data_IF_567642572235
#
_entry.id   IF_567642572235
#
_cell.length_a   1.000
_cell.length_b   1.000
_cell.length_c   1.000
_cell.angle_alpha   90.00
_cell.angle_beta   90.00
_cell.angle_gamma   90.00
#
_symmetry.space_group_name_H-M   'P 1'
#
loop_
_entity.id
_entity.type
_entity.pdbx_description
1 polymer ?
#
# COMPACT_ATOMS: atom_id res chain seq x y z
N UNK A 1 47.07 -15.79 57.17
CA UNK A 1 46.42 -16.57 56.44
C UNK A 1 45.27 -15.44 55.77
N UNK A 2 45.84 -15.50 54.43
CA UNK A 2 44.62 -14.02 53.69
C UNK A 2 44.43 -15.35 52.51
N UNK A 3 42.89 -14.93 52.93
CA UNK A 3 42.14 -15.78 51.90
C UNK A 3 41.63 -14.43 50.59
N UNK A 4 42.27 -15.52 49.95
CA UNK A 4 42.01 -14.31 48.26
C UNK A 4 40.80 -14.70 47.53
N UNK A 5 39.68 -13.72 48.11
CA UNK A 5 38.38 -14.23 47.20
C UNK A 5 38.51 -14.17 45.40
N UNK A 6 38.38 -15.06 44.97
CA UNK A 6 38.28 -14.70 43.32
C UNK A 6 36.86 -14.31 43.00
N UNK A 7 36.50 -13.01 43.06
CA UNK A 7 35.36 -12.12 42.06
C UNK A 7 35.25 -13.28 40.62
N UNK A 8 34.50 -13.82 40.89
CA UNK A 8 34.24 -14.03 38.78
C UNK A 8 32.98 -13.36 38.35
N UNK A 9 33.32 -12.43 37.73
CA UNK A 9 32.30 -11.30 36.98
C UNK A 9 31.82 -11.99 36.00
N UNK A 10 30.72 -12.70 35.76
CA UNK A 10 30.20 -13.00 34.86
C UNK A 10 29.59 -11.99 33.68
N UNK A 11 30.34 -11.76 32.84
CA UNK A 11 29.46 -10.84 31.93
C UNK A 11 28.61 -11.47 31.18
N UNK A 12 26.95 -11.48 31.39
CA UNK A 12 25.97 -12.11 30.26
C UNK A 12 26.13 -10.76 29.06
N UNK A 13 26.82 -11.51 28.14
CA UNK A 13 26.43 -11.08 26.78
C UNK A 13 25.13 -11.49 26.53
N UNK A 14 24.33 -10.85 26.67
CA UNK A 14 22.72 -10.40 26.45
C UNK A 14 22.85 -10.45 24.91
N UNK A 15 22.10 -11.28 24.12
CA UNK A 15 22.01 -11.29 22.86
C UNK A 15 21.05 -10.55 22.59
N UNK A 16 21.38 -8.91 22.16
CA UNK A 16 20.60 -7.82 21.66
C UNK A 16 20.23 -8.73 20.33
N UNK A 17 19.19 -9.10 20.40
CA UNK A 17 18.64 -9.14 19.17
C UNK A 17 17.94 -8.06 18.45
N UNK A 18 18.64 -6.92 18.04
CA UNK A 18 17.96 -6.03 17.31
C UNK A 18 16.86 -6.55 16.49
N UNK A 19 15.55 -6.28 16.70
CA UNK A 19 14.69 -6.34 15.98
C UNK A 19 14.98 -5.28 15.25
N UNK A 20 15.68 -5.14 13.79
CA UNK A 20 15.67 -4.26 12.81
C UNK A 20 14.16 -4.39 12.38
N UNK A 21 13.70 -2.78 12.56
CA UNK A 21 12.55 -2.04 11.97
C UNK A 21 12.46 -1.92 11.08
N UNK A 22 11.44 -3.55 10.17
CA UNK A 22 11.46 -3.47 9.00
C UNK A 22 10.71 -2.71 7.98
N UNK A 23 11.09 -1.29 7.72
CA UNK A 23 10.68 -0.75 7.07
C UNK A 23 9.76 -0.45 5.98
N UNK A 24 8.08 -0.31 6.32
CA UNK A 24 7.21 -0.17 4.90
C UNK A 24 7.63 0.69 4.41
N UNK A 25 8.09 0.74 2.92
CA UNK A 25 8.42 1.43 1.91
C UNK A 25 7.18 2.02 1.76
N UNK A 26 7.42 3.42 1.44
CA UNK A 26 6.31 4.59 1.21
C UNK A 26 6.67 5.41 -0.38
N UNK A 27 6.19 5.32 -1.57
CA UNK A 27 6.35 5.77 -2.38
C UNK A 27 5.09 6.50 -2.58
N UNK A 28 6.00 7.80 -3.13
CA UNK A 28 5.09 8.81 -3.61
C UNK A 28 5.34 9.40 -4.56
N UNK A 29 4.48 8.84 -5.82
CA UNK A 29 4.27 9.42 -7.03
C UNK A 29 3.46 10.30 -7.41
N UNK A 30 3.46 11.11 -8.43
CA UNK A 30 2.66 12.25 -8.79
C UNK A 30 1.38 12.04 -9.56
N UNK A 31 1.43 10.81 -9.85
CA UNK A 31 0.05 10.37 -11.11
C UNK A 31 0.24 8.77 -11.12
N UNK A 32 -0.96 8.12 -10.40
CA UNK A 32 -1.46 6.67 -10.33
C UNK A 32 -2.79 6.94 -11.69
N UNK A 33 -2.87 5.81 -12.24
CA UNK A 33 -3.59 5.41 -13.62
C UNK A 33 -5.30 5.03 -12.98
N UNK A 34 -6.51 5.66 -13.11
CA UNK A 34 -7.60 5.50 -12.46
C UNK A 34 -8.75 5.67 -13.29
N UNK A 35 -9.82 5.33 -13.14
CA UNK A 35 -11.26 5.50 -14.09
C UNK A 35 -11.82 6.73 -13.32
N UNK A 36 -12.51 7.38 -14.27
CA UNK A 36 -13.15 8.34 -14.12
C UNK A 36 -14.81 8.13 -13.80
N UNK A 37 -16.06 8.83 -13.32
CA UNK A 37 -17.68 8.63 -13.45
C UNK A 37 -17.79 7.75 -14.21
N UNK A 38 -17.71 7.88 -15.23
CA UNK A 38 -18.17 7.54 -16.82
C UNK A 38 -17.06 6.27 -17.16
N UNK A 39 -16.32 5.78 -16.58
CA UNK A 39 -15.50 4.23 -17.00
C UNK A 39 -14.50 5.08 -18.34
N UNK A 40 -13.73 6.16 -18.40
CA UNK A 40 -12.67 6.43 -19.08
C UNK A 40 -11.53 6.35 -18.29
N UNK A 41 -10.61 6.21 -18.73
CA UNK A 41 -9.58 6.78 -17.65
C UNK A 41 -8.88 7.86 -17.40
N UNK A 42 -8.33 8.22 -16.41
CA UNK A 42 -7.76 9.30 -16.14
C UNK A 42 -6.24 9.16 -15.22
N UNK A 43 -5.75 10.63 -14.33
CA UNK A 43 -4.91 10.33 -13.68
C UNK A 43 -5.52 10.93 -12.40
N UNK A 44 -4.85 10.11 -10.67
CA UNK A 44 -5.22 10.37 -9.87
C UNK A 44 -4.07 11.67 -9.29
N UNK A 45 -4.34 12.72 -8.58
CA UNK A 45 -3.26 13.40 -7.99
C UNK A 45 -2.88 13.11 -6.99
N UNK A 46 -2.82 11.46 -6.24
CA UNK A 46 -1.88 11.21 -5.38
C UNK A 46 -1.89 9.95 -5.19
N UNK A 47 -0.63 9.45 -5.00
CA UNK A 47 -0.61 7.76 -5.06
C UNK A 47 0.48 7.59 -4.41
N UNK A 48 -0.07 6.37 -3.00
CA UNK A 48 0.73 5.64 -2.43
C UNK A 48 1.05 4.22 -1.94
N UNK A 49 1.86 3.87 -1.82
CA UNK A 49 2.14 2.52 -2.21
C UNK A 49 2.58 2.25 -0.15
N UNK A 50 2.17 0.97 0.07
CA UNK A 50 2.26 0.32 1.31
C UNK A 50 2.59 -1.03 0.64
N UNK A 51 4.20 -1.47 1.06
CA UNK A 51 4.34 -2.85 0.75
C UNK A 51 4.77 -3.50 2.70
N UNK A 52 4.29 -4.40 2.93
CA UNK A 52 4.17 -5.63 4.01
C UNK A 52 5.54 -5.79 4.09
N UNK A 53 6.71 -6.69 5.12
CA UNK A 53 7.52 -7.73 5.38
C UNK A 53 7.23 -8.70 4.10
N UNK A 54 6.27 -8.85 4.44
CA UNK A 54 5.50 -10.46 3.58
C UNK A 54 5.26 -10.25 2.13
N UNK A 55 5.47 -9.21 1.44
CA UNK A 55 5.03 -9.23 0.23
C UNK A 55 3.84 -8.57 -0.55
N UNK A 56 2.93 -8.77 0.82
CA UNK A 56 1.92 -8.30 0.67
C UNK A 56 1.96 -6.93 0.55
N UNK A 57 1.14 -6.32 -0.40
CA UNK A 57 1.28 -4.72 -0.54
C UNK A 57 -0.45 -4.33 -0.86
N UNK A 58 -0.53 -2.93 -0.66
CA UNK A 58 -1.26 -2.10 -0.98
C UNK A 58 -0.76 -1.23 -1.98
N UNK A 59 -1.27 -0.67 -2.99
CA UNK A 59 -1.14 0.51 -4.12
C UNK A 59 -2.78 1.45 -3.82
N UNK A 60 -2.33 2.73 -3.35
CA UNK A 60 -3.94 3.32 -3.58
C UNK A 60 -3.52 4.82 -4.01
N UNK A 61 -4.63 5.12 -4.47
CA UNK A 61 -4.52 6.12 -5.50
C UNK A 61 -6.06 7.07 -5.39
N UNK A 62 -5.71 8.18 -5.54
CA UNK A 62 -6.64 8.76 -4.70
C UNK A 62 -6.48 10.56 -5.58
N UNK A 63 -8.07 10.85 -6.16
CA UNK A 63 -7.30 12.38 -6.95
C UNK A 63 -9.53 12.56 -7.08
N UNK A 64 -9.59 13.42 -7.66
CA UNK A 64 -10.88 14.09 -8.71
C UNK A 64 -11.04 14.00 -10.02
N UNK A 65 -12.03 13.33 -9.79
CA UNK A 65 -11.74 12.80 -11.42
C UNK A 65 -13.57 13.63 -11.72
N UNK A 66 -13.72 13.09 -13.28
CA UNK A 66 -15.03 13.49 -14.16
C UNK A 66 -15.79 12.90 -13.10
N UNK A 67 -17.03 13.26 -12.11
CA UNK A 67 -18.22 12.97 -11.68
C UNK A 67 -19.17 12.35 -12.67
N UNK A 68 -19.77 11.43 -12.21
CA UNK A 68 -20.72 10.01 -12.94
C UNK A 68 -21.27 11.25 -13.55
N UNK A 69 -22.25 10.68 -14.72
CA UNK A 69 -23.37 11.58 -15.62
C UNK A 69 -24.91 11.28 -14.89
N UNK A 70 -24.96 10.03 -14.30
CA UNK A 70 -25.91 9.78 -13.48
C UNK A 70 -26.11 10.20 -12.71
N UNK A 71 -24.64 10.52 -11.76
CA UNK A 71 -25.37 11.50 -10.43
C UNK A 71 -24.71 10.58 -9.24
N UNK A 72 -24.92 8.96 -9.95
CA UNK A 72 -24.76 7.85 -9.13
C UNK A 72 -23.46 7.37 -8.72
N UNK A 73 -22.69 7.30 -7.37
CA UNK A 73 -21.31 6.73 -6.90
C UNK A 73 -21.23 5.31 -7.97
N UNK A 74 -20.02 5.25 -8.54
CA UNK A 74 -19.53 4.08 -8.92
C UNK A 74 -18.18 3.15 -8.40
N UNK A 75 -18.48 1.90 -8.35
CA UNK A 75 -17.90 1.30 -8.48
C UNK A 75 -16.80 0.14 -9.34
N UNK A 76 -15.82 0.01 -9.43
CA UNK A 76 -14.97 -0.77 -10.84
C UNK A 76 -14.30 -1.93 -10.27
N UNK A 77 -13.98 -2.55 -10.31
CA UNK A 77 -13.22 -3.76 -9.86
C UNK A 77 -12.78 -4.90 -11.63
N UNK A 78 -12.19 -5.80 -11.41
CA UNK A 78 -11.93 -6.92 -12.46
C UNK A 78 -13.36 -7.70 -12.60
N UNK A 79 -14.41 -7.48 -11.88
CA UNK A 79 -15.45 -8.45 -12.20
C UNK A 79 -15.89 -7.86 -13.44
N UNK A 80 -16.48 -7.00 -12.94
CA UNK A 80 -17.26 -5.21 -13.93
C UNK A 80 -16.10 -4.69 -15.15
N UNK A 81 -14.98 -5.34 -15.37
CA UNK A 81 -13.99 -4.32 -16.35
C UNK A 81 -13.56 -5.22 -16.84
N UNK A 82 -12.75 -6.36 -16.57
CA UNK A 82 -11.79 -7.05 -16.82
C UNK A 82 -10.15 -6.40 -16.68
N UNK A 83 -9.84 -5.10 -15.94
CA UNK A 83 -8.70 -4.43 -16.05
C UNK A 83 -8.21 -5.15 -15.25
N UNK A 84 -6.97 -5.30 -15.59
CA UNK A 84 -5.74 -5.60 -13.98
C UNK A 84 -5.52 -4.29 -13.54
N UNK A 85 -5.11 -4.02 -12.04
CA UNK A 85 -4.29 -2.94 -11.78
C UNK A 85 -2.88 -3.52 -11.94
N UNK A 86 -2.36 -2.76 -12.67
CA UNK A 86 -0.43 -2.62 -12.76
C UNK A 86 0.11 -1.55 -11.10
N UNK A 87 0.90 -2.95 -10.80
CA UNK A 87 1.83 -1.80 -9.30
C UNK A 87 3.29 -1.87 -9.85
N UNK A 88 3.46 -1.17 -8.98
CA UNK A 88 5.25 -1.45 -8.87
C UNK A 88 5.39 -3.02 -8.02
N UNK A 89 5.03 -3.32 -7.47
CA UNK A 89 5.08 -4.35 -6.87
C UNK A 89 4.56 -5.98 -7.68
N UNK A 90 3.81 -5.48 -8.98
CA UNK A 90 3.01 -6.55 -9.21
C UNK A 90 1.78 -5.97 -10.06
N UNK A 91 1.34 -7.03 -10.96
CA UNK A 91 -0.31 -7.00 -11.56
C UNK A 91 -1.01 -8.06 -10.60
N UNK A 92 -2.50 -7.19 -10.34
CA UNK A 92 -2.97 -8.27 -9.85
C UNK A 92 -4.82 -8.07 -10.27
N UNK A 93 -5.24 -8.42 -9.66
CA UNK A 93 -6.94 -8.76 -10.60
C UNK A 93 -7.86 -8.64 -9.28
N UNK A 94 -7.13 -8.34 -8.07
CA UNK A 94 -7.61 -7.71 -6.77
C UNK A 94 -7.52 -6.49 -6.27
N UNK A 95 -8.32 -5.30 -6.86
CA UNK A 95 -8.82 -4.28 -7.03
C UNK A 95 -10.32 -3.41 -6.66
N UNK A 96 -10.06 -2.66 -6.15
CA UNK A 96 -11.39 -2.01 -6.28
C UNK A 96 -11.46 -0.64 -6.67
N UNK A 97 -11.86 -0.02 -7.19
CA UNK A 97 -12.12 1.62 -7.48
C UNK A 97 -13.29 2.63 -6.62
N UNK A 98 -13.81 3.22 -6.14
CA UNK A 98 -14.92 3.94 -5.82
C UNK A 98 -14.57 4.96 -6.17
N UNK A 99 -15.94 5.62 -6.51
CA UNK A 99 -15.84 7.03 -7.31
C UNK A 99 -17.63 7.71 -6.59
N UNK A 100 -17.55 8.72 -5.88
CA UNK A 100 -18.58 9.28 -5.46
C UNK A 100 -19.71 10.51 -6.34
N UNK A 101 -20.45 10.60 -6.25
CA UNK A 101 -21.57 11.20 -6.80
C UNK A 101 -20.80 12.14 -7.31
N UNK A 102 -19.83 13.24 -6.33
CA UNK A 102 -18.94 14.33 -6.74
C UNK A 102 -17.89 14.00 -7.55
N UNK A 103 -17.29 12.88 -7.87
CA UNK A 103 -16.38 12.75 -8.32
C UNK A 103 -14.68 12.34 -7.18
N UNK A 104 -15.34 12.29 -6.14
CA UNK A 104 -14.30 11.74 -5.42
C UNK A 104 -13.79 10.54 -5.35
N UNK A 105 -12.66 9.94 -6.07
CA UNK A 105 -12.52 8.78 -6.28
C UNK A 105 -11.28 7.88 -5.72
N UNK A 106 -11.07 6.82 -5.30
CA UNK A 106 -10.13 5.78 -4.70
C UNK A 106 -9.98 5.11 -5.36
N UNK A 107 -8.78 4.53 -6.00
CA UNK A 107 -8.65 2.84 -5.87
C UNK A 107 -7.34 2.39 -5.05
N UNK A 108 -7.56 1.03 -4.77
CA UNK A 108 -6.86 0.57 -3.82
C UNK A 108 -6.49 -1.06 -5.05
N UNK A 109 -5.29 -1.18 -4.78
CA UNK A 109 -5.24 -2.68 -5.54
C UNK A 109 -3.68 -3.78 -4.22
N UNK A 110 -4.35 -4.50 -4.41
CA UNK A 110 -4.24 -5.29 -3.35
C UNK A 110 -2.93 -6.17 -4.06
N UNK A 111 -1.38 -6.05 -4.19
CA UNK A 111 -0.89 -7.03 -4.48
C UNK A 111 -0.20 -8.37 -3.63
N UNK A 112 0.50 -9.13 -3.97
CA UNK A 112 0.81 -9.96 -3.48
C UNK A 112 2.09 -10.19 -4.54
N UNK A 113 3.12 -10.66 -3.62
CA UNK A 113 4.37 -11.28 -4.60
C UNK A 113 4.16 -12.66 -5.79
#
# INVERSE_FOLDING_TARGET
MIATALLAILTIFGNLASAQPNPAIHIDESSCGMLNGNGGFTFGDRFSVVITHSGNGNAVCQGDVTPPSDGTAKKFNFENTGFLCNTVNGVTDKWQETISASGKATLICHTKP
#
